data_IF_115965331378
#
_entry.id   IF_115965331378
#
_cell.length_a   1.000
_cell.length_b   1.000
_cell.length_c   1.000
_cell.angle_alpha   90.00
_cell.angle_beta   90.00
_cell.angle_gamma   90.00
#
_symmetry.space_group_name_H-M   'P 1'
#
loop_
_entity.id
_entity.type
_entity.pdbx_description
1 polymer ?
#
# COMPACT_ATOMS: atom_id res chain seq x y z
N UNK A 1 6.42 6.44 26.98
CA UNK A 1 5.94 5.72 28.44
C UNK A 1 4.64 4.37 27.71
N UNK A 2 4.56 3.93 28.35
CA UNK A 2 3.32 3.15 27.83
C UNK A 2 2.41 3.37 29.12
N UNK A 3 1.49 4.47 29.27
CA UNK A 3 1.04 5.36 30.09
C UNK A 3 0.03 4.69 31.50
N UNK A 4 0.12 3.63 31.01
CA UNK A 4 -0.36 2.83 32.25
C UNK A 4 0.57 1.35 32.22
N UNK A 5 1.37 0.88 33.81
CA UNK A 5 2.23 0.30 33.66
C UNK A 5 1.73 -1.04 33.41
N UNK A 6 0.91 -1.60 32.77
CA UNK A 6 0.43 -2.64 32.42
C UNK A 6 1.35 -3.47 30.96
N UNK A 7 1.67 -4.33 31.38
CA UNK A 7 2.96 -5.00 30.26
C UNK A 7 1.92 -4.94 28.87
N UNK A 8 2.74 -4.93 28.30
CA UNK A 8 2.26 -4.99 26.28
C UNK A 8 1.76 -6.51 25.95
N UNK A 9 2.45 -7.44 26.83
CA UNK A 9 1.91 -8.85 26.89
C UNK A 9 0.41 -8.90 27.23
N UNK A 10 0.24 -8.24 28.30
CA UNK A 10 -1.06 -8.08 28.70
C UNK A 10 -2.35 -7.60 28.14
N UNK A 11 -1.76 -6.25 27.76
CA UNK A 11 -2.76 -5.71 26.57
C UNK A 11 -2.85 -6.18 25.26
N UNK A 12 -2.00 -7.12 24.92
CA UNK A 12 -2.13 -7.64 23.91
C UNK A 12 -2.96 -8.91 23.86
N UNK A 13 -3.18 -9.84 25.15
CA UNK A 13 -4.00 -10.58 25.82
C UNK A 13 -5.83 -10.49 25.48
N UNK A 14 -5.58 -9.01 26.17
CA UNK A 14 -7.03 -8.37 26.77
C UNK A 14 -7.62 -7.83 25.36
N UNK A 15 -6.90 -7.75 24.36
CA UNK A 15 -7.13 -7.35 22.54
C UNK A 15 -7.44 -8.11 21.87
N UNK A 16 -7.24 -9.76 21.87
CA UNK A 16 -6.93 -10.84 21.72
C UNK A 16 -6.59 -10.62 19.81
N UNK A 17 -4.92 -9.42 20.16
CA UNK A 17 -4.24 -9.80 19.37
C UNK A 17 -2.81 -10.50 19.64
N UNK A 18 -2.08 -10.87 18.49
CA UNK A 18 -0.65 -11.46 18.88
C UNK A 18 0.40 -10.05 19.84
N UNK A 19 0.93 -9.98 20.57
CA UNK A 19 1.90 -9.27 21.48
C UNK A 19 3.01 -8.53 20.42
N UNK A 20 3.39 -9.37 19.40
CA UNK A 20 4.28 -8.96 18.11
C UNK A 20 3.57 -7.78 17.50
N UNK A 21 2.33 -7.89 17.13
CA UNK A 21 1.60 -7.16 16.60
C UNK A 21 1.69 -5.93 17.24
N UNK A 22 1.32 -5.94 18.35
CA UNK A 22 0.97 -4.57 19.59
C UNK A 22 2.46 -4.04 19.72
N UNK A 23 3.32 -4.95 19.93
CA UNK A 23 4.58 -4.24 20.03
C UNK A 23 5.38 -3.55 18.53
N UNK A 24 4.57 -4.25 17.30
CA UNK A 24 5.22 -3.23 15.93
C UNK A 24 4.28 -2.14 16.13
N UNK A 25 2.95 -2.08 16.60
CA UNK A 25 2.38 -0.80 16.26
C UNK A 25 2.91 0.07 17.86
N UNK A 26 3.02 0.00 18.35
CA UNK A 26 3.90 0.88 19.51
C UNK A 26 5.13 0.95 19.18
N UNK A 27 5.95 0.64 18.42
CA UNK A 27 7.06 1.16 17.87
C UNK A 27 6.73 2.06 16.79
N UNK A 28 5.73 1.25 15.94
CA UNK A 28 5.64 2.47 14.44
C UNK A 28 4.77 4.06 14.66
N UNK A 29 3.92 3.88 15.89
CA UNK A 29 3.01 4.88 16.44
C UNK A 29 4.51 5.79 17.30
N UNK A 30 5.44 5.23 17.47
CA UNK A 30 6.30 6.10 18.32
C UNK A 30 7.14 7.02 17.26
N UNK A 31 7.40 6.59 15.94
CA UNK A 31 8.37 6.46 14.95
C UNK A 31 7.37 8.01 13.98
N UNK A 32 5.89 7.51 14.08
CA UNK A 32 4.92 7.98 13.32
C UNK A 32 3.67 7.88 13.37
N UNK A 33 3.14 9.10 14.62
CA UNK A 33 2.28 8.86 15.28
C UNK A 33 0.62 8.89 14.22
N UNK A 34 1.06 9.63 13.12
CA UNK A 34 -0.08 9.85 11.66
C UNK A 34 0.17 8.39 10.60
N UNK A 35 0.85 7.79 10.85
CA UNK A 35 0.90 6.71 9.94
C UNK A 35 1.11 5.15 10.46
N UNK A 36 0.72 5.32 11.54
CA UNK A 36 1.30 3.72 12.56
C UNK A 36 0.52 2.85 12.38
N UNK A 37 -0.80 2.80 12.15
CA UNK A 37 -1.49 2.06 11.09
C UNK A 37 -1.95 1.61 9.86
N UNK A 38 -1.03 1.34 9.83
CA UNK A 38 -1.29 0.09 8.06
C UNK A 38 -2.29 -0.73 8.26
N UNK A 39 -3.24 -0.65 7.46
CA UNK A 39 -4.28 -1.45 7.47
C UNK A 39 -5.75 -1.13 7.70
N UNK A 40 -7.16 -1.49 6.80
CA UNK A 40 -8.19 -0.77 6.88
C UNK A 40 -8.49 0.26 6.24
N UNK A 41 -8.08 0.01 5.11
CA UNK A 41 -7.93 0.99 3.64
C UNK A 41 -6.73 2.42 4.15
N UNK A 42 -6.08 2.57 5.11
CA UNK A 42 -4.97 3.47 5.21
C UNK A 42 -3.40 2.94 4.64
N UNK A 43 -3.50 3.30 3.47
CA UNK A 43 -1.92 2.60 2.93
C UNK A 43 -1.38 4.07 3.35
N UNK A 44 0.09 3.83 3.52
CA UNK A 44 1.03 5.22 3.37
C UNK A 44 0.67 5.77 2.60
N UNK A 45 1.11 7.01 2.60
CA UNK A 45 1.16 7.71 1.59
C UNK A 45 2.07 7.81 0.37
N UNK A 46 3.21 7.33 0.55
CA UNK A 46 4.69 6.69 -0.03
C UNK A 46 4.34 5.66 -0.81
N UNK A 47 2.96 4.57 -0.38
CA UNK A 47 2.60 3.35 -1.21
C UNK A 47 1.26 4.04 -2.24
N UNK A 48 0.93 4.93 -1.74
CA UNK A 48 -0.79 5.55 -2.77
C UNK A 48 0.14 5.90 -4.22
N UNK A 49 1.22 6.76 -3.53
CA UNK A 49 1.82 7.45 -5.37
C UNK A 49 2.27 6.21 -5.91
N UNK A 50 3.07 5.24 -5.51
CA UNK A 50 3.29 4.02 -5.98
C UNK A 50 2.18 3.55 -6.76
N UNK A 51 1.43 2.94 -6.18
CA UNK A 51 -0.21 2.24 -6.86
C UNK A 51 -0.78 3.65 -8.01
N UNK A 52 -0.82 4.64 -7.65
CA UNK A 52 -1.16 5.36 -8.74
C UNK A 52 -0.55 5.37 -10.11
N UNK A 53 1.26 5.43 -9.73
CA UNK A 53 1.96 5.48 -10.75
C UNK A 53 1.74 4.15 -11.36
N UNK A 54 1.93 3.02 -10.51
CA UNK A 54 1.71 1.73 -11.42
C UNK A 54 0.32 1.66 -12.16
N UNK A 55 -0.49 1.97 -11.66
CA UNK A 55 -1.73 2.29 -12.41
C UNK A 55 -1.94 2.93 -13.71
N UNK A 56 -0.96 3.71 -13.88
CA UNK A 56 -0.68 4.99 -14.88
C UNK A 56 0.06 3.99 -15.72
N UNK A 57 1.22 3.44 -15.61
CA UNK A 57 1.73 2.91 -16.25
C UNK A 57 1.09 1.89 -16.92
N UNK A 58 0.36 0.84 -16.37
CA UNK A 58 -0.44 -0.02 -16.91
C UNK A 58 -1.51 0.77 -18.18
N UNK A 59 -2.20 1.68 -18.30
CA UNK A 59 -2.91 2.19 -18.62
C UNK A 59 -2.35 2.80 -20.03
N UNK A 60 -1.08 3.18 -19.87
CA UNK A 60 0.00 3.65 -21.05
C UNK A 60 0.37 2.34 -22.14
N UNK A 61 0.87 1.57 -21.47
CA UNK A 61 1.15 0.16 -21.80
C UNK A 61 0.28 -0.66 -22.81
N UNK A 62 -0.78 -0.45 -21.81
CA UNK A 62 -2.19 -1.16 -22.71
C UNK A 62 -2.55 0.29 -24.22
N UNK A 63 -2.87 1.27 -23.88
CA UNK A 63 -3.15 2.78 -25.25
C UNK A 63 -2.32 2.32 -26.12
N UNK A 64 -0.87 2.05 -25.56
CA UNK A 64 0.44 1.95 -26.60
C UNK A 64 0.49 0.48 -27.39
N UNK A 65 -0.19 -0.79 -26.52
CA UNK A 65 -0.39 -1.71 -27.32
C UNK A 65 -1.63 -1.72 -28.49
N UNK A 66 -2.70 -0.83 -28.09
CA UNK A 66 -3.38 -0.83 -29.03
C UNK A 66 -3.37 0.09 -30.55
N UNK A 67 -2.47 1.29 -29.98
CA UNK A 67 -1.80 2.36 -31.12
C UNK A 67 -1.09 0.90 -31.76
N UNK A 68 -0.38 0.39 -31.43
CA UNK A 68 1.11 -0.29 -32.18
C UNK A 68 0.34 -1.47 -32.87
N UNK A 69 -0.77 -2.28 -32.58
CA UNK A 69 -1.85 -3.01 -33.35
C UNK A 69 -2.81 -2.21 -34.32
N UNK A 70 -3.11 -0.90 -34.17
CA UNK A 70 -4.17 -0.39 -35.02
C UNK A 70 -2.94 0.36 -36.02
N UNK A 71 -1.70 0.63 -35.96
CA UNK A 71 -0.89 0.95 -37.11
C UNK A 71 -0.48 -0.40 -38.18
N UNK A 72 -0.43 -1.35 -37.17
CA UNK A 72 0.27 -2.58 -37.87
C UNK A 72 -0.91 -3.47 -39.19
N UNK A 73 -2.02 -2.83 -38.44
CA UNK A 73 -3.57 -2.91 -39.50
C UNK A 73 -3.38 -2.25 -40.91
N UNK A 74 -3.08 -0.84 -40.32
CA UNK A 74 -2.94 0.45 -41.28
C UNK A 74 -2.15 -0.22 -42.68
N UNK A 75 -0.93 -0.27 -41.84
CA UNK A 75 0.51 -0.85 -42.65
C UNK A 75 -0.06 -1.62 -43.73
N UNK A 76 -0.92 -2.50 -43.23
CA UNK A 76 -0.82 -4.04 -44.07
C UNK A 76 -2.01 -3.86 -44.75
N UNK A 77 -3.17 -2.56 -44.74
CA UNK A 77 -4.28 -1.99 -45.80
C UNK A 77 -3.56 -1.56 -47.08
N UNK A 78 -2.54 -0.68 -47.01
CA UNK A 78 -1.84 -0.17 -47.78
C UNK A 78 -1.26 -0.67 -48.96
N UNK A 79 -1.72 -1.59 -49.71
CA UNK A 79 -1.41 -2.66 -50.89
C UNK A 79 -2.93 -2.29 -52.41
#
# INVERSE_FOLDING_TARGET
MVEEGKAVAQTARQLDISPKTLHKWVADYKKDAEHSFVGSGNLKPEDREKRELQKRIRDLEEENAILKKAMSIFAKNQK
#
